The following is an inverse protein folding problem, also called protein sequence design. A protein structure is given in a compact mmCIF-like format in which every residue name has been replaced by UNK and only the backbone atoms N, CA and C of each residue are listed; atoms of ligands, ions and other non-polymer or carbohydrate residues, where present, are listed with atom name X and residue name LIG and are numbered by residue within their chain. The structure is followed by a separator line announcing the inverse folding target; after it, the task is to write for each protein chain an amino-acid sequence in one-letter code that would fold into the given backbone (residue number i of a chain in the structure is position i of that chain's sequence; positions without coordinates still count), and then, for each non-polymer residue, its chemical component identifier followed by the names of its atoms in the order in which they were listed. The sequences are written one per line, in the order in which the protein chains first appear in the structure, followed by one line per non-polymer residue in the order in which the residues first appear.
data_IF_066836129515
#
_entry.id   IF_066836129515
#
_cell.length_a   1.000
_cell.length_b   1.000
_cell.length_c   1.000
_cell.angle_alpha   90.00
_cell.angle_beta   90.00
_cell.angle_gamma   90.00
#
_symmetry.space_group_name_H-M   'P 1'
#
loop_
_entity.id
_entity.type
_entity.pdbx_description
1 polymer ?
#
# COMPACT_ATOMS: atom_id res chain seq x y z
N UNK A 1 38.26 -51.87 30.60
CA UNK A 1 36.77 -50.93 30.54
C UNK A 1 36.49 -50.03 29.46
N UNK A 2 35.85 -50.39 28.53
CA UNK A 2 35.07 -49.30 27.24
C UNK A 2 34.70 -48.69 27.97
N UNK A 3 34.61 -47.86 27.51
CA UNK A 3 33.77 -46.29 28.07
C UNK A 3 32.89 -46.41 26.86
N UNK A 4 31.54 -46.54 26.81
CA UNK A 4 31.33 -45.90 25.95
C UNK A 4 30.71 -44.74 24.86
N UNK A 5 30.71 -44.62 23.91
CA UNK A 5 31.07 -42.60 23.19
C UNK A 5 29.97 -42.27 23.81
N UNK A 6 30.18 -40.88 24.17
CA UNK A 6 29.69 -39.48 24.51
C UNK A 6 28.59 -39.67 23.37
N UNK A 7 27.15 -39.55 23.58
CA UNK A 7 26.28 -39.25 22.44
C UNK A 7 26.79 -37.30 22.53
N UNK A 8 26.71 -37.08 20.70
CA UNK A 8 26.62 -35.92 20.36
C UNK A 8 25.54 -34.98 20.85
N UNK A 9 25.37 -33.91 21.58
CA UNK A 9 24.01 -33.71 21.58
C UNK A 9 23.80 -32.74 20.21
N UNK A 10 22.74 -32.91 19.36
CA UNK A 10 22.04 -32.88 18.72
C UNK A 10 22.23 -31.46 18.75
N UNK A 11 23.10 -30.17 18.20
CA UNK A 11 22.85 -28.83 18.25
C UNK A 11 21.52 -27.99 17.54
N UNK A 12 20.57 -28.09 18.27
CA UNK A 12 19.59 -27.41 17.77
C UNK A 12 20.07 -26.24 17.41
N UNK A 13 19.77 -26.07 16.09
CA UNK A 13 20.31 -24.75 14.90
C UNK A 13 18.79 -24.14 15.51
N UNK A 14 19.06 -22.99 16.21
CA UNK A 14 17.83 -21.84 16.46
C UNK A 14 18.09 -21.33 15.13
N UNK A 15 17.26 -21.36 14.25
CA UNK A 15 17.21 -20.31 13.07
C UNK A 15 16.72 -19.49 13.83
N UNK A 16 17.61 -18.38 13.57
CA UNK A 16 17.39 -16.93 13.46
C UNK A 16 16.16 -16.07 12.51
N UNK A 17 15.37 -15.93 12.92
CA UNK A 17 13.87 -15.51 11.71
C UNK A 17 14.98 -14.13 11.62
N UNK A 18 15.21 -13.33 10.60
CA UNK A 18 15.11 -12.23 10.49
C UNK A 18 14.05 -11.24 10.25
N UNK A 19 13.54 -10.76 10.56
CA UNK A 19 12.61 -9.90 10.42
C UNK A 19 12.40 -8.74 9.47
N UNK A 20 13.02 -9.20 8.49
CA UNK A 20 13.47 -7.92 7.25
C UNK A 20 12.63 -7.42 6.46
N UNK A 21 11.04 -7.19 7.48
CA UNK A 21 10.28 -6.54 7.43
C UNK A 21 9.80 -5.17 7.89
N UNK A 22 9.40 -3.77 7.98
CA UNK A 22 9.15 -2.97 9.15
C UNK A 22 8.07 -2.03 8.56
N UNK A 23 6.93 -1.43 9.32
CA UNK A 23 6.68 -0.68 9.32
C UNK A 23 6.40 0.76 10.71
N UNK A 24 6.29 2.07 10.00
CA UNK A 24 6.23 2.63 11.18
C UNK A 24 6.11 4.36 10.68
N UNK A 25 6.80 5.45 11.48
CA UNK A 25 6.65 6.40 10.59
C UNK A 25 7.45 7.68 11.49
N UNK A 26 7.34 8.48 10.59
CA UNK A 26 8.07 9.83 10.85
C UNK A 26 7.86 11.47 10.84
N UNK A 27 7.72 12.11 11.41
CA UNK A 27 7.57 13.34 11.04
C UNK A 27 8.71 14.53 10.39
N UNK A 28 8.10 15.14 9.40
CA UNK A 28 8.80 15.93 8.55
C UNK A 28 9.68 16.64 8.89
N UNK A 29 10.83 17.07 8.29
CA UNK A 29 11.83 17.93 9.20
C UNK A 29 11.23 19.66 9.00
N UNK A 30 11.73 20.69 9.55
CA UNK A 30 11.36 22.06 9.90
C UNK A 30 11.80 23.13 8.55
N UNK A 31 12.85 22.13 7.94
CA UNK A 31 13.77 22.72 7.12
C UNK A 31 13.98 21.98 6.06
N UNK A 32 14.01 22.15 4.66
CA UNK A 32 14.31 21.56 3.40
C UNK A 32 15.94 20.86 3.65
N UNK A 33 16.54 19.97 3.56
CA UNK A 33 17.54 19.01 3.49
C UNK A 33 17.85 17.53 3.46
N UNK A 34 18.51 17.28 3.93
CA UNK A 34 18.76 15.67 4.55
C UNK A 34 18.18 14.90 5.96
N UNK A 35 17.38 14.25 5.68
CA UNK A 35 16.68 13.17 6.92
C UNK A 35 17.17 12.35 6.48
N UNK A 36 17.49 11.64 8.01
CA UNK A 36 18.06 10.02 8.06
C UNK A 36 16.73 9.55 8.96
N UNK A 37 16.19 7.91 8.65
CA UNK A 37 15.47 7.10 8.98
C UNK A 37 16.49 6.22 9.73
N UNK A 38 16.20 5.66 10.91
CA UNK A 38 17.08 4.72 11.12
C UNK A 38 16.31 3.58 12.22
N UNK A 39 16.73 2.53 12.87
CA UNK A 39 15.90 1.75 13.72
C UNK A 39 15.22 0.48 13.11
N UNK A 40 15.31 0.44 12.05
CA UNK A 40 14.98 -0.82 11.20
C UNK A 40 15.27 -1.88 11.75
N UNK A 41 17.07 -1.78 11.87
CA UNK A 41 17.70 -3.06 11.90
C UNK A 41 18.45 -4.02 10.84
N UNK A 42 17.60 -3.25 9.63
CA UNK A 42 18.35 -3.54 8.22
C UNK A 42 18.69 -2.60 7.03
N UNK A 43 19.26 -3.12 6.07
CA UNK A 43 18.75 -2.49 4.52
C UNK A 43 18.04 -3.17 3.86
N UNK A 44 16.71 -1.81 3.93
CA UNK A 44 15.53 -2.30 2.83
C UNK A 44 16.19 -2.00 1.16
N UNK A 45 15.55 -2.50 0.26
CA UNK A 45 15.86 -2.47 -0.97
C UNK A 45 14.43 -1.38 -1.59
N UNK A 46 13.70 -1.73 -0.61
CA UNK A 46 11.74 -1.31 -1.02
C UNK A 46 11.18 -0.97 0.47
N UNK A 47 10.86 0.80 0.06
CA UNK A 47 10.01 1.15 1.13
C UNK A 47 8.99 1.89 0.03
N UNK A 48 7.53 1.88 0.95
CA UNK A 48 6.45 3.16 0.38
C UNK A 48 6.19 3.69 1.81
N UNK A 49 5.40 4.90 0.81
CA UNK A 49 5.16 6.07 1.69
C UNK A 49 4.17 6.57 1.59
N UNK A 50 3.25 6.91 2.83
CA UNK A 50 1.58 6.90 3.17
C UNK A 50 1.42 8.10 3.80
N UNK A 51 1.06 9.38 3.46
CA UNK A 51 0.34 10.29 4.61
C UNK A 51 -1.28 11.06 3.84
N UNK A 52 -1.55 11.86 4.94
CA UNK A 52 -2.75 12.72 4.89
C UNK A 52 -2.32 13.98 5.20
N UNK A 53 -0.95 14.47 5.13
CA UNK A 53 -0.56 16.03 5.34
C UNK A 53 -1.52 16.27 6.87
N UNK A 54 -1.13 15.40 8.09
CA UNK A 54 -1.55 15.79 9.07
C UNK A 54 0.16 15.57 10.29
N UNK A 55 -0.35 16.23 11.32
CA UNK A 55 0.12 16.36 12.39
C UNK A 55 0.18 15.51 13.33
N UNK A 56 -0.74 15.11 13.94
CA UNK A 56 -0.85 14.37 14.79
C UNK A 56 -2.34 13.25 14.57
N UNK A 57 -2.19 12.61 14.99
CA UNK A 57 -3.21 11.22 15.06
C UNK A 57 -4.96 12.22 15.36
N UNK A 58 -5.51 11.22 14.58
CA UNK A 58 -7.21 12.18 14.60
C UNK A 58 -7.95 12.63 13.02
N UNK A 59 -9.22 13.07 13.22
CA UNK A 59 -9.61 13.85 11.88
C UNK A 59 -9.17 15.89 11.67
N UNK A 60 -9.21 15.52 10.81
CA UNK A 60 -8.94 17.06 10.16
C UNK A 60 -9.28 16.96 9.24
N UNK A 61 -10.06 18.62 8.68
CA UNK A 61 -10.22 19.19 7.54
C UNK A 61 -10.18 19.07 5.74
N UNK A 62 -10.98 18.87 5.14
CA UNK A 62 -9.94 18.59 3.67
C UNK A 62 -9.65 17.15 3.40
N UNK A 63 -9.94 16.18 2.70
CA UNK A 63 -9.75 15.20 2.16
C UNK A 63 -8.36 14.86 1.49
N UNK A 64 -7.59 14.19 2.04
CA UNK A 64 -5.56 14.17 1.56
C UNK A 64 -5.17 12.86 1.63
N UNK A 65 -5.12 12.33 0.61
CA UNK A 65 -4.19 11.18 0.96
C UNK A 65 -3.02 10.79 -0.56
N UNK A 66 -1.98 10.68 0.10
CA UNK A 66 -0.77 10.45 -0.80
C UNK A 66 0.02 9.05 -0.62
N UNK A 67 0.60 8.76 -1.55
CA UNK A 67 1.47 7.64 -1.45
C UNK A 67 2.96 7.72 -2.28
N UNK A 68 3.52 7.06 -2.06
CA UNK A 68 4.86 6.72 -3.37
C UNK A 68 5.53 5.64 -3.09
N UNK A 69 6.44 5.39 -3.77
CA UNK A 69 7.20 4.35 -3.71
C UNK A 69 9.07 4.69 -3.85
N UNK A 70 9.85 4.19 -3.36
CA UNK A 70 11.36 4.10 -3.76
C UNK A 70 11.81 2.38 -3.91
N UNK A 71 12.48 2.37 -4.79
CA UNK A 71 12.99 0.83 -4.71
C UNK A 71 14.48 0.86 -5.46
N UNK A 72 15.24 0.09 -4.68
CA UNK A 72 16.92 0.11 -5.43
C UNK A 72 16.94 -0.94 -5.99
N UNK A 73 17.77 -1.29 -7.39
CA UNK A 73 17.82 -2.36 -8.58
C UNK A 73 19.27 -1.60 -9.01
N UNK A 74 20.01 -2.76 -8.60
CA UNK A 74 21.40 -2.58 -9.07
C UNK A 74 22.20 -1.06 -8.34
N UNK A 75 21.99 -0.86 -7.68
CA UNK A 75 21.98 0.38 -6.73
C UNK A 75 21.89 1.75 -7.68
N UNK A 76 20.83 1.73 -8.28
CA UNK A 76 19.74 2.80 -8.63
C UNK A 76 18.56 2.58 -7.91
N UNK A 77 18.32 4.06 -7.87
CA UNK A 77 16.80 4.05 -6.43
C UNK A 77 15.81 4.79 -7.97
N UNK A 78 15.16 4.12 -8.04
CA UNK A 78 13.60 4.49 -9.02
C UNK A 78 12.54 4.63 -7.68
N UNK A 79 11.75 5.74 -8.15
CA UNK A 79 10.34 6.17 -7.12
C UNK A 79 9.68 6.66 -8.04
N UNK A 80 8.84 7.07 -7.19
CA UNK A 80 7.74 7.64 -7.64
C UNK A 80 6.50 7.88 -6.27
N UNK A 81 6.21 9.39 -6.81
CA UNK A 81 5.06 9.80 -5.66
C UNK A 81 3.95 10.50 -6.24
N UNK A 82 2.69 10.54 -5.55
CA UNK A 82 1.38 10.67 -5.94
C UNK A 82 0.35 11.07 -4.73
N UNK A 83 0.37 12.11 -5.06
CA UNK A 83 -0.80 13.47 -4.55
C UNK A 83 -2.17 13.69 -4.96
N UNK A 84 -2.82 13.63 -3.78
CA UNK A 84 -4.11 13.86 -4.06
C UNK A 84 -4.75 14.88 -2.98
N UNK A 85 -5.62 15.65 -3.10
CA UNK A 85 -6.59 16.23 -2.40
C UNK A 85 -7.87 17.03 -2.66
N UNK A 86 -8.78 17.17 -1.81
CA UNK A 86 -10.06 17.85 -2.15
C UNK A 86 -10.31 19.05 -0.76
N UNK A 87 -10.92 19.90 -1.03
CA UNK A 87 -11.31 20.94 0.02
C UNK A 87 -13.03 20.90 0.38
N UNK A 88 -12.70 21.01 2.23
CA UNK A 88 -14.03 20.69 2.42
C UNK A 88 -14.84 22.11 2.31
N UNK A 89 -16.20 22.27 2.01
CA UNK A 89 -16.96 23.28 1.88
C UNK A 89 -16.44 24.41 0.17
N UNK A 90 -16.07 23.42 -0.47
CA UNK A 90 -15.85 23.96 -1.61
C UNK A 90 -17.02 24.89 -2.31
N UNK A 91 -16.89 25.31 -3.44
CA UNK A 91 -17.94 26.10 -4.24
C UNK A 91 -17.78 24.42 -5.46
N UNK A 92 -19.03 24.20 -6.28
CA UNK A 92 -19.45 23.68 -7.40
C UNK A 92 -18.55 24.36 -8.12
N UNK A 93 -17.42 23.79 -8.39
CA UNK A 93 -16.26 24.41 -9.74
C UNK A 93 -15.55 24.82 -8.68
N UNK A 94 -14.78 24.79 -7.42
CA UNK A 94 -13.43 24.84 -7.28
C UNK A 94 -12.88 23.72 -7.01
N UNK A 95 -11.50 22.85 -8.26
CA UNK A 95 -10.32 22.87 -7.98
C UNK A 95 -10.06 21.02 -7.89
N UNK A 96 -10.45 20.32 -8.31
CA UNK A 96 -10.02 18.72 -7.87
C UNK A 96 -8.63 19.13 -8.05
N UNK A 97 -7.41 19.17 -7.13
CA UNK A 97 -6.00 19.39 -7.11
C UNK A 97 -5.80 17.60 -6.95
N UNK A 98 -5.48 17.22 -8.19
CA UNK A 98 -4.66 16.58 -8.18
C UNK A 98 -3.40 16.95 -8.82
N UNK A 99 -2.10 17.15 -7.81
CA UNK A 99 -0.81 17.43 -7.99
C UNK A 99 -0.53 16.08 -8.72
N UNK A 100 -0.19 16.34 -10.26
CA UNK A 100 0.24 14.79 -10.60
C UNK A 100 1.91 14.18 -10.40
N UNK A 101 1.69 13.09 -10.47
CA UNK A 101 2.87 12.31 -10.73
C UNK A 101 4.21 12.81 -10.33
N UNK A 102 5.14 12.24 -9.50
CA UNK A 102 6.65 12.41 -9.99
C UNK A 102 7.59 11.34 -10.30
N UNK A 103 7.97 11.00 -10.93
CA UNK A 103 9.13 9.71 -10.62
C UNK A 103 10.73 10.28 -10.23
N UNK A 104 10.64 11.30 -10.09
CA UNK A 104 11.73 11.57 -9.09
C UNK A 104 11.90 11.90 -7.31
N UNK A 105 10.39 11.61 -7.41
CA UNK A 105 10.20 11.76 -5.69
C UNK A 105 9.51 10.56 -5.01
N UNK A 106 9.51 10.13 -4.09
CA UNK A 106 8.75 9.49 -3.20
C UNK A 106 7.88 9.59 -2.08
N UNK A 107 8.23 10.91 -1.63
CA UNK A 107 7.02 11.46 -1.12
C UNK A 107 6.75 13.26 -1.42
N UNK A 108 5.03 13.24 -1.52
CA UNK A 108 4.67 14.57 -2.39
C UNK A 108 3.27 15.14 -1.30
N UNK A 109 3.30 16.23 -1.41
CA UNK A 109 1.81 16.44 -0.74
C UNK A 109 1.56 17.97 -0.76
N UNK A 110 0.32 18.40 -0.76
CA UNK A 110 0.00 19.84 -0.36
C UNK A 110 -0.79 20.18 0.45
N UNK A 111 -0.75 21.04 1.09
CA UNK A 111 -1.93 21.31 2.36
C UNK A 111 -2.49 22.44 1.75
N UNK A 112 -2.49 23.14 0.53
CA UNK A 112 -3.36 24.40 -0.28
C UNK A 112 -3.38 23.50 -1.70
N UNK A 113 -4.57 24.60 -2.18
CA UNK A 113 -4.99 23.73 -3.47
C UNK A 113 -4.08 24.19 -4.35
N UNK A 114 -3.33 24.71 -3.92
CA UNK A 114 -2.70 25.60 -5.66
C UNK A 114 -1.15 25.25 -5.23
N UNK A 115 -0.45 24.92 -4.18
CA UNK A 115 1.19 24.85 -4.21
C UNK A 115 1.62 23.53 -3.56
N UNK A 116 2.64 22.94 -4.07
CA UNK A 116 2.80 21.85 -3.48
C UNK A 116 3.40 22.16 -2.31
N UNK A 117 3.15 21.64 -1.25
CA UNK A 117 4.13 21.76 -0.23
C UNK A 117 4.89 20.98 0.84
N UNK A 118 5.16 19.80 0.61
CA UNK A 118 6.07 18.32 0.36
C UNK A 118 6.49 17.99 -0.70
N UNK A 119 7.57 17.79 -0.69
CA UNK A 119 7.98 17.19 -1.70
C UNK A 119 9.48 16.54 -0.75
N UNK A 120 10.01 15.42 -1.24
CA UNK A 120 11.04 14.37 -0.98
C UNK A 120 11.49 13.29 -1.83
N UNK A 121 12.91 12.77 -1.88
CA UNK A 121 13.52 11.90 -2.68
C UNK A 121 14.25 11.19 -2.09
N UNK A 122 13.86 9.47 -1.72
CA UNK A 122 15.09 8.58 -1.42
C UNK A 122 15.92 8.74 -1.98
N UNK A 123 17.22 9.07 -1.21
CA UNK A 123 18.70 9.25 -1.71
C UNK A 123 19.84 8.58 -1.37
N UNK A 124 19.08 7.31 -0.51
CA UNK A 124 20.01 5.79 0.15
C UNK A 124 19.14 5.33 0.78
N UNK A 125 19.32 3.64 0.65
CA UNK A 125 19.08 3.08 1.40
C UNK A 125 20.15 2.07 2.32
N UNK A 126 20.71 2.45 3.84
CA UNK A 126 21.81 2.37 4.33
C UNK A 126 21.42 1.11 5.13
N UNK A 127 22.47 0.90 6.19
CA UNK A 127 22.43 -0.86 7.06
C UNK A 127 21.20 -1.12 8.09
N UNK A 128 20.81 0.62 8.03
CA UNK A 128 19.79 0.16 9.06
C UNK A 128 18.21 1.37 9.34
N UNK A 129 17.85 1.89 7.87
CA UNK A 129 17.25 2.53 7.14
C UNK A 129 17.58 2.99 5.48
N UNK A 130 17.06 4.70 5.35
CA UNK A 130 17.34 5.08 4.57
C UNK A 130 17.24 6.35 4.58
N UNK A 131 17.70 7.32 3.75
CA UNK A 131 17.75 8.73 3.59
C UNK A 131 17.05 9.38 2.50
N UNK A 132 16.28 10.32 3.38
CA UNK A 132 15.53 11.57 2.02
C UNK A 132 16.04 12.66 1.94
N UNK A 133 15.69 13.36 1.02
CA UNK A 133 16.46 14.89 0.73
C UNK A 133 15.05 15.51 0.25
N UNK A 134 14.32 16.60 1.39
CA UNK A 134 13.53 17.49 1.04
C UNK A 134 14.02 18.63 0.12
N UNK A 135 13.14 18.76 -0.84
CA UNK A 135 13.25 20.03 -1.41
C UNK A 135 12.40 20.96 -1.27
N UNK A 136 10.85 20.45 -0.30
CA UNK A 136 9.91 21.60 0.18
C UNK A 136 9.66 20.65 1.26
N UNK A 137 9.06 21.16 2.25
CA UNK A 137 8.85 21.09 3.46
C UNK A 137 7.66 21.93 4.08
N UNK A 138 6.30 21.48 4.39
CA UNK A 138 5.64 22.34 5.06
C UNK A 138 5.35 23.39 6.27
N UNK A 139 4.67 24.44 6.99
CA UNK A 139 5.05 25.06 7.67
C UNK A 139 4.88 24.24 9.19
N UNK A 140 3.97 23.37 9.14
CA UNK A 140 4.22 22.30 10.54
C UNK A 140 4.39 21.15 9.64
N UNK A 141 5.42 20.16 10.74
CA UNK A 141 6.03 18.97 10.54
C UNK A 141 4.61 18.01 10.17
N UNK A 142 4.72 17.41 9.28
CA UNK A 142 3.56 15.97 8.74
C UNK A 142 3.91 15.07 9.00
N UNK A 143 3.11 14.31 9.20
CA UNK A 143 3.43 12.46 10.01
C UNK A 143 3.52 11.57 8.42
N UNK A 144 4.79 10.82 8.44
CA UNK A 144 4.35 10.33 7.08
C UNK A 144 4.83 8.83 7.59
N UNK A 145 4.05 8.15 7.10
CA UNK A 145 3.77 6.52 7.46
C UNK A 145 5.02 5.31 6.38
N UNK A 146 5.04 4.70 6.63
CA UNK A 146 5.98 3.71 5.73
C UNK A 146 6.10 1.98 6.17
N UNK A 147 6.01 1.45 5.61
CA UNK A 147 6.51 -0.07 4.97
C UNK A 147 7.91 -0.02 4.31
N UNK A 148 8.82 -0.65 5.02
CA UNK A 148 10.32 -0.81 4.08
C UNK A 148 10.47 -2.50 4.27
N UNK A 149 11.11 -2.97 3.51
CA UNK A 149 11.21 -4.65 3.08
C UNK A 149 12.59 -4.53 2.19
N UNK A 150 13.09 -5.72 2.66
CA UNK A 150 14.51 -6.07 2.19
C UNK A 150 14.14 -7.36 1.32
N UNK A 151 13.67 -7.16 -0.28
CA UNK A 151 13.82 -7.86 -1.29
C UNK A 151 14.57 -8.01 -2.20
N UNK A 152 15.30 -9.91 -2.31
CA UNK A 152 16.26 -9.68 -3.71
C UNK A 152 16.28 -9.07 -4.89
N UNK A 153 14.49 -9.92 -5.69
CA UNK A 153 14.40 -9.64 -6.72
C UNK A 153 12.96 -8.60 -7.18
N UNK A 154 13.51 -7.58 -7.73
CA UNK A 154 12.72 -6.42 -7.40
C UNK A 154 13.03 -6.14 -9.18
N UNK A 155 11.43 -5.60 -9.99
CA UNK A 155 11.38 -4.76 -11.29
C UNK A 155 10.37 -4.04 -11.12
N UNK A 156 10.67 -2.93 -11.76
CA UNK A 156 9.77 -1.63 -11.90
C UNK A 156 9.85 -1.37 -13.29
N UNK A 157 8.84 -0.60 -13.50
CA UNK A 157 8.05 -0.47 -14.97
C UNK A 157 6.76 0.44 -15.14
N UNK A 158 6.87 0.47 -16.42
CA UNK A 158 5.85 1.77 -16.86
C UNK A 158 5.18 1.19 -17.75
N UNK A 159 3.97 0.73 -17.67
CA UNK A 159 3.46 0.42 -19.36
C UNK A 159 2.56 2.05 -19.54
N UNK A 160 2.63 2.61 -20.49
CA UNK A 160 1.79 3.80 -21.02
C UNK A 160 0.43 2.85 -21.79
N UNK A 161 -0.75 3.38 -21.20
CA UNK A 161 -1.83 3.44 -21.40
C UNK A 161 -2.36 3.52 -22.49
N UNK A 162 -1.90 3.57 -23.24
CA UNK A 162 -1.78 4.18 -24.81
C UNK A 162 -1.27 2.44 -25.41
N UNK A 163 -0.74 1.94 -25.19
CA UNK A 163 0.59 0.64 -25.17
C UNK A 163 -0.12 -0.51 -25.17
N UNK A 164 -0.97 -0.47 -24.34
CA UNK A 164 -1.90 -1.78 -23.90
C UNK A 164 -3.49 -1.81 -24.92
N UNK A 165 -3.19 -2.80 -25.82
CA UNK A 165 -4.90 -2.64 -26.56
C UNK A 165 -5.52 -3.49 -26.00
N UNK A 166 -7.00 -2.91 -26.02
CA UNK A 166 -7.88 -3.56 -25.20
C UNK A 166 -8.06 -4.80 -25.41
N UNK A 167 -8.38 -6.02 -24.67
CA UNK A 167 -9.02 -7.35 -24.96
C UNK A 167 -7.62 -8.29 -25.38
N UNK A 168 -6.39 -7.77 -25.11
CA UNK A 168 -5.56 -8.63 -25.70
C UNK A 168 -4.33 -8.42 -24.07
N UNK A 169 -3.87 -10.00 -24.29
CA UNK A 169 -2.94 -10.10 -23.02
C UNK A 169 -1.05 -9.82 -23.67
N UNK A 170 -1.03 -8.26 -22.71
CA UNK A 170 0.52 -7.79 -23.14
C UNK A 170 1.76 -8.39 -22.35
N UNK A 171 2.17 -8.91 -22.60
CA UNK A 171 3.12 -9.53 -21.94
C UNK A 171 4.51 -8.25 -21.35
N UNK A 172 5.02 -8.62 -20.04
CA UNK A 172 5.77 -7.61 -19.38
C UNK A 172 6.89 -8.54 -19.22
N UNK A 173 8.22 -8.50 -20.26
CA UNK A 173 9.70 -9.36 -20.24
C UNK A 173 10.32 -8.72 -19.58
N UNK A 174 12.22 -9.19 -19.31
CA UNK A 174 13.23 -8.30 -19.30
C UNK A 174 13.49 -8.48 -17.43
N UNK A 175 12.60 -9.07 -16.61
CA UNK A 175 12.97 -9.08 -15.40
C UNK A 175 13.92 -10.07 -14.74
N UNK A 176 14.54 -10.86 -15.58
CA UNK A 176 15.16 -11.92 -15.30
C UNK A 176 14.79 -12.98 -14.02
N UNK A 177 13.89 -12.74 -13.69
CA UNK A 177 13.24 -13.40 -12.49
C UNK A 177 11.20 -14.18 -13.02
N UNK A 178 10.91 -14.57 -12.61
CA UNK A 178 9.59 -15.10 -12.39
C UNK A 178 8.98 -14.32 -10.87
N UNK A 179 8.00 -13.03 -11.09
CA UNK A 179 7.55 -12.47 -10.40
C UNK A 179 6.77 -13.17 -8.98
N UNK A 180 6.50 -13.43 -7.95
CA UNK A 180 5.42 -14.02 -7.03
C UNK A 180 4.69 -13.23 -6.41
N UNK A 181 4.52 -11.78 -7.11
CA UNK A 181 3.92 -11.05 -6.68
C UNK A 181 3.77 -9.41 -7.49
N UNK A 182 2.97 -8.89 -7.92
CA UNK A 182 2.56 -7.65 -9.19
C UNK A 182 1.63 -6.68 -8.11
N UNK A 183 2.43 -5.54 -8.00
CA UNK A 183 1.74 -4.33 -7.09
C UNK A 183 1.43 -3.25 -8.74
N UNK A 184 0.40 -2.59 -8.74
CA UNK A 184 0.06 -1.15 -9.49
C UNK A 184 -0.27 -0.10 -8.87
N UNK A 185 0.60 0.71 -9.53
CA UNK A 185 -0.36 2.19 -9.12
C UNK A 185 -0.45 2.92 -10.71
N UNK A 186 -1.03 3.95 -10.79
CA UNK A 186 -1.57 4.70 -11.70
C UNK A 186 -0.86 6.06 -11.57
N UNK A 187 -0.86 6.58 -12.65
CA UNK A 187 0.05 8.08 -13.12
C UNK A 187 -1.17 9.38 -13.14
N UNK A 188 -2.36 9.06 -12.98
CA UNK A 188 -3.35 9.72 -13.11
C UNK A 188 -3.13 10.98 -12.09
N UNK A 189 -3.88 12.42 -12.62
CA UNK A 189 -4.10 13.15 -11.93
C UNK A 189 -4.90 13.49 -10.67
N UNK A 190 -5.89 12.49 -10.53
CA UNK A 190 -6.74 13.01 -9.75
C UNK A 190 -7.30 11.71 -8.59
N UNK A 191 -6.07 10.63 -7.80
CA UNK A 191 -6.70 9.37 -7.70
C UNK A 191 -5.29 8.87 -6.58
N UNK A 192 -5.34 8.94 -5.71
CA UNK A 192 -4.52 7.58 -5.09
C UNK A 192 -5.36 6.12 -5.26
N UNK A 193 -4.05 5.52 -5.65
CA UNK A 193 -4.73 4.28 -6.06
C UNK A 193 -3.59 3.04 -5.67
N UNK A 194 -3.65 1.94 -5.22
CA UNK A 194 -2.62 0.89 -4.93
C UNK A 194 -3.71 -0.52 -5.04
N UNK A 195 -2.70 -1.14 -6.14
CA UNK A 195 -3.46 -2.71 -6.46
C UNK A 195 -2.09 -3.83 -6.24
N UNK A 196 -2.36 -4.93 -5.85
CA UNK A 196 -1.18 -6.05 -5.65
C UNK A 196 -2.30 -7.37 -6.11
N UNK A 197 -1.56 -8.06 -6.35
CA UNK A 197 -1.92 -9.67 -6.75
C UNK A 197 -0.95 -10.38 -7.88
N UNK A 198 -1.75 -11.49 -8.02
CA UNK A 198 -1.72 -12.80 -8.64
C UNK A 198 -2.73 -12.68 -8.85
N UNK A 199 -2.28 -13.47 -10.95
CA UNK A 199 -3.38 -13.75 -11.53
C UNK A 199 -4.48 -14.70 -10.57
N UNK A 200 -6.15 -14.28 -11.00
CA UNK A 200 -7.30 -14.48 -9.87
C UNK A 200 -7.31 -14.32 -8.66
N UNK A 201 -6.28 -14.32 -7.98
CA UNK A 201 -6.17 -13.14 -6.93
C UNK A 201 -5.72 -11.46 -7.02
N UNK A 202 -6.23 -10.99 -6.87
CA UNK A 202 -5.86 -9.75 -7.84
C UNK A 202 -6.89 -8.45 -6.66
N UNK A 203 -6.20 -7.47 -6.10
CA UNK A 203 -6.74 -6.80 -5.23
C UNK A 203 -6.55 -5.43 -5.66
N UNK A 204 -7.75 -4.03 -5.93
CA UNK A 204 -7.04 -2.87 -5.68
C UNK A 204 -8.08 -1.72 -5.47
N UNK A 205 -7.20 -0.88 -4.89
CA UNK A 205 -8.45 0.46 -4.04
C UNK A 205 -8.17 1.44 -4.98
N UNK A 206 -9.07 2.47 -5.32
CA UNK A 206 -8.81 3.68 -6.12
C UNK A 206 -9.97 4.46 -5.22
N UNK A 207 -9.15 5.78 -5.09
CA UNK A 207 -9.55 6.60 -4.80
C UNK A 207 -9.50 8.06 -4.95
N UNK A 208 -10.71 9.01 -5.93
CA UNK A 208 -10.77 10.46 -6.64
C UNK A 208 -11.70 11.19 -5.78
N UNK A 209 -10.94 12.21 -5.84
CA UNK A 209 -11.69 13.51 -5.85
C UNK A 209 -12.36 14.31 -6.84
N UNK A 210 -13.85 14.84 -7.25
CA UNK A 210 -14.12 15.52 -8.15
C UNK A 210 -14.90 16.72 -7.47
N UNK A 211 -14.41 17.39 -8.24
CA UNK A 211 -15.33 19.19 -7.97
C UNK A 211 -16.21 19.41 -8.94
N UNK A 212 -16.29 18.60 -10.29
CA UNK A 212 -16.32 19.14 -11.68
C UNK A 212 -18.08 18.64 -11.63
N UNK A 213 -18.85 18.58 -10.68
CA UNK A 213 -20.28 18.20 -10.29
C UNK A 213 -21.01 19.16 -9.93
N UNK A 214 -22.12 19.77 -10.15
CA UNK A 214 -22.86 20.84 -9.41
C UNK A 214 -23.44 20.39 -8.30
N UNK A 215 -23.69 18.95 -8.03
CA UNK A 215 -24.54 17.75 -6.75
C UNK A 215 -23.45 17.31 -6.04
N UNK A 216 -22.49 17.67 -5.66
CA UNK A 216 -21.50 17.03 -4.61
C UNK A 216 -20.15 16.28 -5.28
N UNK A 217 -19.59 16.01 -4.41
CA UNK A 217 -18.20 14.89 -4.70
C UNK A 217 -18.67 13.50 -4.92
N UNK A 218 -17.93 12.63 -5.77
CA UNK A 218 -18.45 11.23 -5.40
C UNK A 218 -16.67 10.98 -5.70
N UNK A 219 -16.20 10.53 -4.32
CA UNK A 219 -14.83 10.01 -3.98
C UNK A 219 -15.24 8.37 -5.04
N UNK A 220 -14.91 8.83 -6.38
CA UNK A 220 -14.89 7.45 -6.75
C UNK A 220 -14.00 6.61 -6.37
N UNK A 221 -14.24 5.32 -4.91
CA UNK A 221 -13.56 4.31 -4.84
C UNK A 221 -13.77 2.80 -5.38
N UNK A 222 -12.63 2.06 -6.08
CA UNK A 222 -13.44 0.70 -6.37
C UNK A 222 -12.28 0.28 -5.52
N UNK A 223 -12.52 -1.16 -5.21
CA UNK A 223 -12.32 -2.27 -4.94
C UNK A 223 -12.23 -3.52 -6.20
N UNK A 224 -11.66 -4.23 -6.46
CA UNK A 224 -11.37 -5.27 -7.45
C UNK A 224 -11.39 -6.49 -7.36
N UNK A 225 -11.79 -8.10 -7.40
CA UNK A 225 -11.46 -9.11 -6.82
C UNK A 225 -10.47 -9.83 -8.23
N UNK A 226 -10.10 -8.54 -8.88
CA UNK A 226 -10.19 -9.08 -10.01
C UNK A 226 -9.11 -8.33 -11.19
N UNK A 227 -8.70 -6.89 -10.17
CA UNK A 227 -7.44 -6.70 -11.43
C UNK A 227 -6.43 -5.49 -10.13
N UNK A 228 -5.70 -5.82 -10.84
CA UNK A 228 -4.42 -5.50 -10.26
C UNK A 228 -3.73 -3.56 -10.40
N UNK A 229 -4.88 -3.31 -10.96
CA UNK A 229 -4.84 -1.76 -11.40
C UNK A 229 -6.48 -0.98 -11.79
N UNK A 230 -6.40 -0.29 -11.32
CA UNK A 230 -7.81 0.72 -11.20
C UNK A 230 -7.32 2.13 -11.98
N UNK A 231 -8.48 2.72 -12.75
CA UNK A 231 -8.28 4.22 -12.64
C UNK A 231 -9.76 4.27 -13.60
N UNK A 232 -10.15 5.49 -13.31
CA UNK A 232 -11.39 6.29 -13.58
C UNK A 232 -11.21 7.66 -13.74
N UNK A 233 -11.98 7.66 -14.54
CA UNK A 233 -12.23 9.36 -15.24
C UNK A 233 -13.68 9.84 -15.87
N UNK A 234 -14.98 10.02 -14.62
CA UNK A 234 -15.63 11.12 -15.41
C UNK A 234 -16.96 10.40 -16.06
N UNK A 235 -16.78 9.07 -14.81
CA UNK A 235 -17.96 7.51 -15.28
C UNK A 235 -17.52 6.76 -15.97
N UNK A 236 -15.80 6.60 -16.60
CA UNK A 236 -15.28 5.58 -17.31
C UNK A 236 -13.71 5.19 -16.31
N UNK A 237 -13.89 4.24 -16.62
CA UNK A 237 -13.04 3.33 -15.68
C UNK A 237 -12.70 2.09 -16.78
N UNK A 238 -10.99 2.36 -16.41
CA UNK A 238 -10.16 1.24 -16.84
C UNK A 238 -9.58 0.21 -15.64
N UNK A 239 -9.69 -1.16 -15.89
CA UNK A 239 -9.06 -2.15 -14.96
C UNK A 239 -7.84 -2.86 -15.74
N UNK A 240 -7.01 -2.83 -15.23
CA UNK A 240 -6.09 -3.96 -15.57
C UNK A 240 -5.72 -5.23 -14.75
N UNK A 241 -6.31 -6.17 -15.53
CA UNK A 241 -5.85 -7.59 -14.80
C UNK A 241 -4.17 -8.32 -15.29
N UNK A 242 -3.63 -8.90 -14.63
CA UNK A 242 -3.13 -9.87 -14.23
C UNK A 242 -3.53 -11.35 -14.97
N UNK A 243 -3.10 -11.66 -16.12
CA UNK A 243 -3.53 -12.88 -16.67
C UNK A 243 -2.47 -14.28 -17.10
N UNK A 244 -1.02 -14.31 -16.71
CA UNK A 244 0.07 -14.79 -16.15
C UNK A 244 1.04 -14.44 -15.57
N UNK A 245 1.80 -15.04 -14.57
CA UNK A 245 3.25 -14.82 -14.09
C UNK A 245 4.29 -15.62 -15.12
N UNK A 246 5.39 -15.01 -15.95
CA UNK A 246 6.12 -15.73 -16.83
C UNK A 246 7.44 -15.72 -16.13
N UNK A 247 8.16 -16.78 -16.84
CA UNK A 247 9.61 -17.67 -16.42
C UNK A 247 10.34 -16.10 -15.97
N UNK A 248 10.29 -14.94 -16.71
CA UNK A 248 10.78 -13.17 -16.88
C UNK A 248 10.22 -12.52 -16.63
N UNK A 249 8.82 -12.62 -16.35
CA UNK A 249 7.99 -10.97 -15.74
C UNK A 249 6.46 -11.60 -15.90
N UNK A 250 5.37 -10.77 -16.43
CA UNK A 250 4.10 -11.00 -16.32
C UNK A 250 3.52 -10.60 -17.28
N UNK A 251 1.88 -11.26 -17.41
CA UNK A 251 1.54 -10.47 -19.17
C UNK A 251 -0.23 -10.53 -18.03
N UNK A 252 -0.67 -9.03 -18.34
CA UNK A 252 -1.35 -7.98 -18.51
C UNK A 252 -2.79 -7.83 -19.28
N UNK A 253 -3.94 -7.92 -19.13
CA UNK A 253 -4.89 -7.39 -20.23
C UNK A 253 -5.79 -6.27 -19.93
N UNK A 254 -5.93 -5.30 -20.40
CA UNK A 254 -6.93 -4.19 -20.48
C UNK A 254 -8.38 -4.10 -20.89
N UNK A 255 -8.89 -3.95 -19.32
CA UNK A 255 -10.33 -4.65 -19.85
C UNK A 255 -11.80 -3.42 -20.09
N UNK A 256 -10.87 -2.46 -19.85
CA UNK A 256 -11.99 -1.04 -19.70
C UNK A 256 -11.39 -0.24 -21.25
N UNK A 257 -12.55 0.44 -22.27
CA UNK A 257 -12.08 1.45 -23.26
C UNK A 257 -12.92 2.44 -22.82
N UNK A 258 -12.23 3.60 -22.08
CA UNK A 258 -13.06 4.67 -22.09
C UNK A 258 -11.90 6.18 -22.57
N UNK A 259 -10.81 6.25 -21.77
CA UNK A 259 -10.19 7.17 -22.02
C UNK A 259 -8.45 6.83 -22.91
N UNK A 260 -7.47 7.53 -22.88
CA UNK A 260 -6.04 7.65 -23.49
C UNK A 260 -5.82 7.95 -22.18
N UNK A 261 -5.32 7.45 -21.11
CA UNK A 261 -5.09 7.61 -19.67
C UNK A 261 -4.44 6.94 -18.83
N UNK A 262 -3.85 6.99 -18.31
CA UNK A 262 -1.99 7.25 -18.13
C UNK A 262 -1.96 6.12 -17.87
N UNK A 263 -0.38 6.00 -17.61
CA UNK A 263 0.60 4.87 -17.68
C UNK A 263 0.37 4.05 -16.21
N UNK A 264 0.65 2.57 -16.37
CA UNK A 264 0.63 1.90 -14.85
C UNK A 264 2.28 1.86 -14.84
N UNK A 265 2.36 2.28 -13.79
CA UNK A 265 3.14 1.95 -12.70
C UNK A 265 3.07 0.56 -12.16
N UNK A 266 4.17 -0.35 -12.57
CA UNK A 266 3.85 -1.74 -11.82
C UNK A 266 5.43 -1.85 -10.79
N UNK A 267 5.56 -2.99 -10.08
CA UNK A 267 6.33 -3.49 -9.38
C UNK A 267 5.94 -4.94 -9.78
N UNK A 268 7.17 -5.18 -10.07
CA UNK A 268 7.46 -7.08 -9.76
C UNK A 268 8.40 -7.30 -8.48
N UNK A 269 7.87 -8.36 -7.82
CA UNK A 269 8.39 -8.86 -6.17
C UNK A 269 8.86 -10.43 -6.36
N UNK A 270 10.08 -10.99 -6.31
CA UNK A 270 10.30 -12.25 -5.75
C UNK A 270 10.90 -12.46 -4.73
N UNK A 271 10.98 -13.34 -4.26
CA UNK A 271 12.09 -13.40 -3.18
C UNK A 271 12.46 -14.97 -2.65
N UNK A 272 13.85 -15.80 -3.07
CA UNK A 272 13.52 -16.83 -1.99
C UNK A 272 13.73 -17.23 -0.69
N UNK A 273 13.35 -15.79 -0.15
CA UNK A 273 13.04 -16.39 1.34
C UNK A 273 12.04 -15.58 2.26
N UNK A 274 11.46 -14.68 1.50
CA UNK A 274 10.10 -14.34 1.84
C UNK A 274 9.21 -14.68 0.76
N UNK A 275 8.13 -14.88 1.55
CA UNK A 275 7.08 -15.18 1.35
C UNK A 275 5.84 -13.93 1.33
N UNK A 276 5.21 -14.00 0.28
CA UNK A 276 3.99 -13.28 -0.52
C UNK A 276 2.77 -13.70 -0.59
N UNK A 277 1.60 -13.30 0.06
CA UNK A 277 0.42 -13.08 -0.26
C UNK A 277 -0.72 -12.40 -0.19
N UNK A 278 -1.48 -12.37 -0.93
CA UNK A 278 -2.66 -10.97 -1.09
C UNK A 278 -4.12 -12.25 -0.75
N UNK A 279 -5.04 -10.94 -0.25
CA UNK A 279 -6.06 -11.74 -0.10
C UNK A 279 -7.08 -10.59 0.34
N UNK A 280 -8.28 -10.91 0.89
CA UNK A 280 -9.47 -10.08 1.90
C UNK A 280 -9.90 -10.34 2.75
N UNK A 281 -10.59 -9.75 2.95
CA UNK A 281 -11.46 -10.11 4.81
C UNK A 281 -12.25 -9.04 5.64
N UNK A 282 -13.27 -9.23 5.77
CA UNK A 282 -14.07 -8.31 6.28
C UNK A 282 -13.75 -7.98 7.94
N UNK A 283 -13.38 -6.87 8.12
CA UNK A 283 -13.05 -6.68 10.00
C UNK A 283 -13.97 -7.83 10.63
N UNK A 284 -14.37 -8.27 12.16
CA UNK A 284 -15.19 -8.12 12.63
C UNK A 284 -16.10 -7.21 13.35
N UNK A 285 -17.44 -7.18 13.66
CA UNK A 285 -17.98 -6.23 14.65
C UNK A 285 -17.74 -6.82 16.06
N UNK A 286 -17.56 -7.62 15.96
CA UNK A 286 -17.38 -8.07 17.70
C UNK A 286 -16.78 -9.25 17.30
N UNK A 287 -15.81 -9.87 18.52
CA UNK A 287 -15.08 -11.12 18.46
C UNK A 287 -13.79 -11.42 17.36
N UNK A 288 -13.21 -12.24 17.14
CA UNK A 288 -11.78 -12.40 16.75
C UNK A 288 -12.22 -13.19 14.94
N UNK A 289 -11.62 -12.80 13.91
CA UNK A 289 -11.67 -13.69 12.90
C UNK A 289 -10.73 -14.23 12.60
N UNK A 290 -10.05 -15.33 12.09
CA UNK A 290 -9.03 -15.97 11.95
C UNK A 290 -9.08 -15.86 10.25
N UNK A 291 -7.80 -15.54 9.25
CA UNK A 291 -7.21 -15.65 8.42
C UNK A 291 -6.36 -16.75 8.31
N UNK A 292 -6.26 -18.09 7.35
CA UNK A 292 -5.55 -18.99 6.89
C UNK A 292 -5.44 -19.07 5.84
N UNK A 293 -4.02 -20.24 5.59
CA UNK A 293 -4.00 -20.93 4.12
C UNK A 293 -3.22 -19.77 3.92
N UNK A 294 -2.12 -19.04 4.23
CA UNK A 294 -0.97 -18.22 3.56
C UNK A 294 0.07 -19.28 3.51
N UNK A 295 0.34 -20.11 4.08
CA UNK A 295 1.23 -20.89 3.86
C UNK A 295 2.99 -20.44 4.70
N UNK A 296 2.58 -19.32 5.23
CA UNK A 296 3.27 -19.06 6.18
C UNK A 296 3.17 -18.09 7.16
N UNK A 297 3.75 -18.22 8.18
CA UNK A 297 3.65 -16.98 9.23
C UNK A 297 3.83 -15.10 8.64
N UNK A 298 3.14 -14.30 8.51
CA UNK A 298 3.49 -13.16 8.20
C UNK A 298 4.33 -12.50 9.49
N UNK A 299 4.90 -11.27 8.88
CA UNK A 299 6.06 -10.41 9.28
C UNK A 299 5.28 -9.17 9.10
N UNK A 300 4.62 -8.80 8.09
CA UNK A 300 4.32 -7.54 7.81
C UNK A 300 2.76 -7.79 6.82
N UNK A 301 1.62 -6.76 6.94
CA UNK A 301 0.53 -6.64 6.62
C UNK A 301 0.44 -5.27 5.96
N UNK A 302 0.70 -4.99 4.76
CA UNK A 302 -0.26 -3.82 4.35
C UNK A 302 -1.60 -4.04 4.18
N UNK A 303 -2.43 -3.11 4.24
CA UNK A 303 -3.84 -3.05 4.03
C UNK A 303 -3.98 -1.70 3.23
N UNK A 304 -5.57 -2.12 2.05
CA UNK A 304 -6.12 -1.46 1.59
C UNK A 304 -7.63 -1.63 1.83
N UNK A 305 -8.49 -0.21 2.54
CA UNK A 305 -9.36 -0.81 3.50
C UNK A 305 -10.28 0.14 2.67
N UNK A 306 -11.88 -0.43 2.28
CA UNK A 306 -12.99 0.45 2.28
C UNK A 306 -14.13 0.24 2.69
N UNK A 307 -15.01 1.35 2.99
CA UNK A 307 -16.08 1.39 4.08
C UNK A 307 -17.12 1.90 3.46
N UNK A 308 -18.26 1.21 3.40
CA UNK A 308 -19.85 1.16 2.53
C UNK A 308 -19.92 0.48 1.45
N UNK A 309 -18.65 -0.22 0.96
CA UNK A 309 -19.24 -0.98 -0.76
C UNK A 309 -18.24 -2.28 -0.40
N UNK A 310 -19.45 -3.67 -1.10
CA UNK A 310 -18.44 -4.59 -1.02
C UNK A 310 -17.29 -4.68 -1.82
N UNK A 311 -16.24 -5.47 -1.73
CA UNK A 311 -15.13 -5.93 -3.07
C UNK A 311 -15.19 -5.68 -4.51
N UNK A 312 -16.44 -5.92 -4.98
CA UNK A 312 -16.70 -5.78 -6.71
C UNK A 312 -17.78 -4.80 -6.64
N UNK A 313 -18.21 -4.18 -5.90
CA UNK A 313 -18.94 -3.01 -6.25
C UNK A 313 -18.49 -2.14 -7.44
N UNK A 314 -18.87 -2.18 -8.92
CA UNK A 314 -18.49 -1.40 -9.68
C UNK A 314 -19.38 0.17 -9.21
N UNK A 315 -18.47 1.51 -9.72
CA UNK A 315 -18.83 2.59 -9.64
C UNK A 315 -20.34 2.87 -8.78
N UNK A 316 -19.76 3.89 -7.65
CA UNK A 316 -21.26 4.46 -6.77
C UNK A 316 -21.03 5.56 -6.50
N UNK A 317 -21.61 6.74 -6.78
CA UNK A 317 -21.72 8.38 -7.02
C UNK A 317 -22.27 8.48 -5.06
N UNK A 318 -21.66 7.63 -4.85
CA UNK A 318 -22.92 7.63 -2.65
C UNK A 318 -22.31 8.41 -2.06
N UNK A 319 -22.21 9.24 -1.07
CA UNK A 319 -21.80 9.65 0.14
C UNK A 319 -21.49 9.44 0.69
N UNK A 320 -20.27 8.97 1.70
CA UNK A 320 -20.51 8.24 2.90
C UNK A 320 -19.11 7.47 2.51
N UNK A 321 -18.52 7.23 1.77
CA UNK A 321 -17.34 6.55 1.19
C UNK A 321 -16.10 6.75 2.14
N UNK A 322 -14.87 5.90 2.68
CA UNK A 322 -14.23 6.13 3.47
C UNK A 322 -13.15 4.64 3.10
N UNK A 323 -11.94 5.40 2.51
CA UNK A 323 -10.57 4.55 2.00
C UNK A 323 -9.70 4.90 2.86
N UNK A 324 -8.73 3.67 3.18
CA UNK A 324 -7.45 4.31 3.96
C UNK A 324 -6.26 3.05 3.74
N UNK A 325 -4.94 3.15 3.69
CA UNK A 325 -4.22 2.74 3.48
C UNK A 325 -3.42 2.41 4.98
N UNK A 326 -3.51 1.70 5.11
CA UNK A 326 -2.76 0.85 7.24
C UNK A 326 -1.86 -0.16 6.53
N UNK A 327 -0.99 -0.13 7.79
CA UNK A 327 0.28 -1.47 8.23
C UNK A 327 0.36 -2.00 9.63
N UNK A 328 0.69 -3.67 9.50
CA UNK A 328 1.10 -4.07 10.82
C UNK A 328 2.09 -5.12 10.87
N UNK A 329 3.18 -5.01 11.64
CA UNK A 329 4.29 -5.65 11.68
C UNK A 329 4.20 -6.52 12.77
N UNK A 330 5.06 -7.42 12.84
CA UNK A 330 5.35 -8.25 13.99
C UNK A 330 6.19 -8.30 15.19
N UNK A 331 6.06 -6.93 15.07
CA UNK A 331 6.42 -6.29 16.49
C UNK A 331 5.60 -5.68 17.06
N UNK A 332 4.58 -5.38 16.58
CA UNK A 332 3.43 -4.58 16.85
C UNK A 332 3.19 -3.27 16.60
N UNK A 333 4.21 -2.95 16.25
CA UNK A 333 4.13 -1.57 15.35
C UNK A 333 2.93 -1.69 13.90
N UNK A 334 1.79 -0.75 14.35
CA UNK A 334 0.77 0.08 13.04
C UNK A 334 0.90 0.97 13.05
N UNK A 335 0.26 1.47 11.94
CA UNK A 335 -0.44 2.40 11.33
C UNK A 335 -1.87 2.72 10.33
N UNK A 336 -2.37 3.91 10.27
CA UNK A 336 -3.02 3.45 8.85
C UNK A 336 -3.63 5.56 8.93
N UNK A 337 -3.74 5.51 7.51
CA UNK A 337 -4.05 6.94 7.10
C UNK A 337 -5.01 6.77 5.94
N UNK A 338 -5.76 7.65 5.68
CA UNK A 338 -7.55 8.06 5.19
C UNK A 338 -7.82 9.14 5.03
N UNK A 339 -8.76 9.02 4.15
CA UNK A 339 -9.70 10.09 3.96
C UNK A 339 -11.69 10.02 3.81
N UNK A 340 -11.95 10.63 4.56
CA UNK A 340 -13.44 10.27 4.58
C UNK A 340 -14.10 11.53 3.46
N UNK A 341 -15.22 11.24 2.24
CA UNK A 341 -16.16 11.76 2.04
C UNK A 341 -17.96 11.74 2.07
N UNK A 342 -18.46 12.06 3.31
CA UNK A 342 -19.33 11.71 3.87
C UNK A 342 -20.35 12.89 3.48
N UNK A 343 -19.84 14.19 3.39
CA UNK A 343 -20.85 15.27 2.33
C UNK A 343 -19.69 16.36 1.51
N UNK A 344 -20.26 17.36 0.64
CA UNK A 344 -20.22 18.37 0.39
C UNK A 344 -19.25 19.45 1.87
N UNK A 345 -19.94 19.26 2.98
CA UNK A 345 -19.42 20.25 3.94
C UNK A 345 -18.73 19.43 5.00
N UNK A 346 -18.15 18.13 4.69
CA UNK A 346 -17.49 17.44 5.64
C UNK A 346 -16.69 16.45 4.68
N UNK A 347 -15.57 16.44 4.44
CA UNK A 347 -14.69 15.28 3.78
C UNK A 347 -13.21 15.21 4.90
N UNK A 348 -13.45 15.02 5.82
CA UNK A 348 -12.01 14.66 6.67
C UNK A 348 -11.18 13.73 6.42
N UNK A 349 -10.16 14.03 6.42
CA UNK A 349 -8.67 13.00 6.40
C UNK A 349 -8.14 13.01 7.59
N UNK A 350 -7.87 11.60 7.94
CA UNK A 350 -7.81 11.17 9.43
C UNK A 350 -6.10 10.14 9.34
N UNK A 351 -5.19 10.09 10.22
CA UNK A 351 -4.42 9.35 10.71
C UNK A 351 -4.47 8.12 11.76
N UNK A 352 -3.42 7.20 11.96
CA UNK A 352 -3.50 6.90 13.38
C UNK A 352 -2.15 6.12 13.19
N UNK A 353 -1.28 6.60 14.28
CA UNK A 353 0.07 5.67 14.52
C UNK A 353 0.21 4.43 15.75
N UNK A 354 -1.02 4.18 15.65
CA UNK A 354 -1.39 3.01 16.62
C UNK A 354 -2.26 2.20 16.39
N UNK A 355 -3.22 2.21 15.01
CA UNK A 355 -3.91 1.05 14.48
C UNK A 355 -3.58 1.59 12.86
N UNK A 356 -3.97 -0.75 12.45
CA UNK A 356 -3.68 -0.64 11.40
C UNK A 356 -4.91 -0.22 10.38
N UNK A 357 -6.24 -0.41 11.38
CA UNK A 357 -7.50 0.09 10.21
C UNK A 357 -8.84 0.97 11.01
N UNK A 358 -9.11 1.48 10.59
CA UNK A 358 -9.93 2.86 10.79
C UNK A 358 -11.56 2.03 11.19
N UNK A 359 -11.88 2.50 12.26
CA UNK A 359 -13.68 2.19 12.39
C UNK A 359 -14.92 3.10 11.56
N UNK A 360 -15.96 2.46 11.90
CA UNK A 360 -16.34 3.95 11.15
C UNK A 360 -17.06 5.07 12.07
N UNK A 361 -16.93 6.46 11.10
CA UNK A 361 -16.97 7.48 12.06
C UNK A 361 -16.59 7.84 13.39
N UNK A 362 -15.76 7.13 14.05
CA UNK A 362 -14.84 7.61 14.63
C UNK A 362 -13.42 7.33 14.50
N UNK A 363 -12.15 7.25 14.67
CA UNK A 363 -10.84 7.30 14.19
C UNK A 363 -10.30 6.79 15.11
N UNK A 364 -11.20 6.18 16.03
CA UNK A 364 -10.35 4.82 17.59
C UNK A 364 -10.19 3.72 16.54
N UNK A 365 -8.99 2.85 17.18
CA UNK A 365 -8.89 1.94 16.91
C UNK A 365 -10.10 0.43 16.58
N UNK A 366 -10.59 0.04 16.04
CA UNK A 366 -11.47 -0.97 15.46
C UNK A 366 -10.88 -2.45 15.74
N UNK A 367 -9.88 -2.68 15.66
CA UNK A 367 -8.50 -4.08 15.69
C UNK A 367 -7.59 -4.51 16.02
N UNK A 368 -7.08 -5.27 16.84
CA UNK A 368 -5.76 -6.08 17.05
C UNK A 368 -5.48 -6.86 15.72
N UNK A 369 -4.03 -6.91 15.69
CA UNK A 369 -3.62 -8.36 14.86
C UNK A 369 -2.92 -9.20 15.16
N UNK A 370 -2.49 -10.34 15.50
CA UNK A 370 -1.99 -11.33 15.74
C UNK A 370 -1.82 -12.08 14.92
N UNK A 371 -0.72 -12.21 14.32
CA UNK A 371 0.31 -13.17 13.55
C UNK A 371 0.47 -14.82 14.06
N UNK A 372 -0.03 -15.64 13.08
CA UNK A 372 0.28 -17.17 13.55
C UNK A 372 0.88 -17.98 12.12
N UNK A 373 1.12 -19.15 12.84
CA UNK A 373 2.11 -19.93 11.41
C UNK A 373 1.73 -19.96 9.98
N UNK A 374 0.26 -19.76 9.72
CA UNK A 374 -0.41 -19.85 8.51
C UNK A 374 -1.26 -18.77 8.02
N UNK A 375 -1.25 -17.61 8.70
CA UNK A 375 -1.93 -16.31 8.59
C UNK A 375 -1.86 -15.63 9.90
N UNK A 376 -3.22 -15.08 9.85
CA UNK A 376 -3.43 -14.12 11.25
C UNK A 376 -4.90 -13.80 11.78
N UNK A 377 -4.75 -13.62 13.55
CA UNK A 377 -6.36 -12.93 13.72
C UNK A 377 -6.53 -11.84 13.87
N UNK A 378 -7.53 -11.46 14.00
CA UNK A 378 -8.00 -9.86 13.51
C UNK A 378 -9.04 -9.99 14.41
N UNK A 379 -8.56 -9.06 16.06
CA UNK A 379 -9.69 -9.04 17.24
C UNK A 379 -10.17 -7.48 17.25
N UNK A 380 -11.71 -7.33 17.50
CA UNK A 380 -12.00 -6.15 17.81
C UNK A 380 -11.78 -5.66 18.82
N UNK A 381 -11.57 -4.64 19.49
CA UNK A 381 -10.89 -3.70 20.43
C UNK A 381 -12.25 -3.21 21.07
N UNK A 382 -12.94 -2.51 20.00
CA UNK A 382 -14.11 -1.50 20.03
C UNK A 382 -15.43 -1.76 19.23
N UNK A 383 -16.43 -2.41 19.58
CA UNK A 383 -17.56 -2.58 18.36
C UNK A 383 -17.51 -1.53 17.63
N UNK A 384 -17.49 -2.46 16.41
CA UNK A 384 -17.60 -1.58 15.15
C UNK A 384 -18.72 -1.76 14.29
N UNK A 385 -19.64 -0.26 13.95
CA UNK A 385 -20.56 -0.38 13.01
C UNK A 385 -19.84 -0.26 12.12
N UNK A 386 -20.88 -0.71 11.12
CA UNK A 386 -20.71 -1.01 9.50
C UNK A 386 -19.59 -2.12 8.66
N UNK A 387 -19.68 -2.29 7.46
CA UNK A 387 -19.00 -3.35 6.97
C UNK A 387 -17.94 -2.75 6.25
N UNK A 388 -16.70 -2.74 6.66
CA UNK A 388 -15.48 -2.28 5.75
C UNK A 388 -15.21 -3.51 5.09
N UNK A 389 -14.20 -3.59 3.89
CA UNK A 389 -14.36 -4.74 2.55
C UNK A 389 -12.58 -4.42 2.97
N UNK A 390 -11.49 -4.93 3.32
CA UNK A 390 -10.05 -5.04 3.60
C UNK A 390 -9.38 -5.95 2.50
N UNK A 391 -8.59 -5.41 1.48
CA UNK A 391 -7.40 -6.01 1.12
C UNK A 391 -6.02 -6.12 1.66
N UNK A 392 -5.61 -7.15 1.48
CA UNK A 392 -4.05 -7.26 2.51
C UNK A 392 -3.11 -7.94 1.43
N UNK A 393 -1.85 -7.26 1.54
CA UNK A 393 -0.66 -8.24 0.69
C UNK A 393 0.15 -8.19 2.30
N UNK A 394 0.33 -9.70 2.56
CA UNK A 394 1.58 -9.92 3.76
C UNK A 394 2.35 -10.80 2.89
N UNK A 395 3.39 -10.17 4.02
CA UNK A 395 5.13 -10.75 3.60
C UNK A 395 5.52 -11.71 4.56
N UNK A 396 6.01 -12.80 4.26
CA UNK A 396 6.52 -13.58 5.52
C UNK A 396 7.64 -12.80 5.84
N UNK A 397 8.24 -13.50 6.93
CA UNK A 397 9.89 -13.38 7.62
C UNK A 397 10.64 -14.20 6.58
N UNK A 398 11.69 -13.58 6.66
CA UNK A 398 12.60 -13.93 5.98
C UNK A 398 13.63 -15.17 7.06
N UNK A 399 13.41 -15.93 6.23
CA UNK A 399 13.98 -17.40 6.76
C UNK A 399 15.42 -17.05 6.34
N UNK A 400 16.34 -17.30 7.65
CA UNK A 400 18.00 -17.34 7.33
C UNK A 400 18.48 -17.95 6.85
N UNK A 401 17.30 -19.54 6.93
CA UNK A 401 18.46 -20.82 6.22
C UNK A 401 18.39 -20.87 4.80
N UNK A 402 17.20 -20.20 4.12
CA UNK A 402 16.88 -20.08 2.56
C UNK A 402 15.81 -21.33 2.23
N UNK A 403 15.71 -21.93 2.92
CA UNK A 403 15.04 -22.74 2.93
C UNK A 403 13.55 -22.81 2.95
N UNK A 404 12.81 -22.82 1.07
CA UNK A 404 11.67 -22.66 1.02
C UNK A 404 10.78 -23.56 1.96
N UNK A 405 9.53 -22.87 2.62
CA UNK A 405 8.65 -23.65 3.61
C UNK A 405 8.52 -24.44 2.83
N UNK A 406 8.63 -25.84 3.10
CA UNK A 406 8.31 -26.92 2.22
C UNK A 406 6.31 -27.50 2.40
N UNK A 407 6.26 -26.80 1.27
CA UNK A 407 4.89 -26.74 0.66
C UNK A 407 3.85 -27.94 0.76
N UNK A 408 3.57 -28.24 1.55
CA UNK A 408 2.67 -29.84 2.61
C UNK A 408 1.64 -30.24 1.34
N UNK A 409 2.70 -31.21 0.66
CA UNK A 409 1.58 -31.75 -0.66
C UNK A 409 0.77 -32.37 0.39
N UNK A 410 -0.27 -31.77 0.87
CA UNK A 410 -1.87 -32.50 1.32
C UNK A 410 -2.84 -32.88 -0.07
#
# INVERSE_FOLDING_TARGET
VIHPPRSLTKWQSTSFTYNMTRCGFFDTPAATGTQTITGLGFRPTFAMFFHSMQTTDGAEADACLNQGYAVEIASVITQHARSGRSQEGGIAGSTEYGSGASQTLCIRGNTTTTTLNLEAALTEFNDDGFVLNYTTVPAAATRVFYVAVLIESLGVGIIPSLALPFGVSTPVTGLSFQPQMVMGMHRGSDSCNLGFGTPGSEFSMMSRNRDDVAFGFSPEIWSSTGSVFLSGYGGRDDSVNLTAINADGFSVIKNLITDPRPDFYWLALADTAVSFAAGSFVPPQSGTTTITGLGFQPALLLLIGMQGIGISSAYNNQLGFRNFFGAVDSEGNQWCCGQNATTLASQPRYMSSTSATVRHGQLTNAHTFTFNEDGFDISTVVGAAGTATCAFLAFGARDSSGALPLLGVG
#
